data_IF_401010105670
#
_entry.id   IF_401010105670
#
_cell.length_a   1.000
_cell.length_b   1.000
_cell.length_c   1.000
_cell.angle_alpha   90.00
_cell.angle_beta   90.00
_cell.angle_gamma   90.00
#
_symmetry.space_group_name_H-M   'P 1'
#
loop_
_entity.id
_entity.type
_entity.pdbx_description
1 polymer ?
#
# COMPACT_ATOMS: atom_id res chain seq x y z
N UNK A 1 -15.99 -16.00 24.10
CA UNK A 1 -15.57 -16.07 23.20
C UNK A 1 -13.87 -15.91 23.02
N UNK A 2 -12.81 -16.05 23.18
CA UNK A 2 -11.27 -15.43 22.73
C UNK A 2 -12.11 -14.50 21.22
N UNK A 3 -11.25 -13.16 21.59
CA UNK A 3 -11.21 -12.23 20.42
C UNK A 3 -10.33 -12.26 18.96
N UNK A 4 -11.11 -12.66 17.79
CA UNK A 4 -10.10 -13.13 16.76
C UNK A 4 -9.24 -11.75 16.93
N UNK A 5 -7.93 -12.36 16.45
CA UNK A 5 -6.58 -11.34 16.52
C UNK A 5 -5.89 -11.28 14.77
N UNK A 6 -6.12 -10.17 14.42
CA UNK A 6 -5.17 -9.80 13.25
C UNK A 6 -3.45 -9.41 13.49
N UNK A 7 -2.95 -10.49 12.87
CA UNK A 7 -1.59 -9.92 12.64
C UNK A 7 -1.35 -8.71 11.41
N UNK A 8 -1.48 -7.51 11.57
CA UNK A 8 -1.05 -6.38 10.65
C UNK A 8 0.20 -6.22 10.69
N UNK A 9 0.69 -6.55 9.18
CA UNK A 9 2.27 -6.89 8.65
C UNK A 9 2.62 -5.46 8.36
N UNK A 10 2.99 -5.09 8.51
CA UNK A 10 3.23 -3.47 8.27
C UNK A 10 4.70 -2.67 8.77
N UNK A 11 5.61 -1.98 7.23
CA UNK A 11 6.82 -1.57 7.99
C UNK A 11 6.50 0.04 8.69
N UNK A 12 5.50 0.58 8.06
CA UNK A 12 5.11 1.99 8.71
C UNK A 12 3.99 1.25 10.40
N UNK A 13 4.42 1.72 11.52
CA UNK A 13 3.61 1.50 12.43
C UNK A 13 2.04 1.94 12.90
N UNK A 14 0.81 0.70 12.69
CA UNK A 14 -0.01 1.11 12.57
C UNK A 14 -0.91 2.12 13.79
N UNK A 15 -0.42 1.93 14.93
CA UNK A 15 -0.77 2.59 16.35
C UNK A 15 -0.54 4.20 15.87
N UNK A 16 0.83 4.75 15.71
CA UNK A 16 1.38 5.91 15.86
C UNK A 16 1.69 6.77 14.49
N UNK A 17 1.76 5.96 13.46
CA UNK A 17 2.08 6.70 11.82
C UNK A 17 1.00 7.25 11.21
N UNK A 18 0.09 8.35 11.38
CA UNK A 18 -0.52 8.68 10.34
C UNK A 18 -0.26 9.89 9.35
N UNK A 19 1.02 9.26 8.78
CA UNK A 19 1.47 10.06 7.72
C UNK A 19 1.41 8.70 7.02
N UNK A 20 2.42 7.72 6.97
CA UNK A 20 2.16 6.28 6.23
C UNK A 20 1.26 6.23 5.34
N UNK A 21 1.35 6.37 4.11
CA UNK A 21 0.25 5.96 3.13
C UNK A 21 -0.87 7.09 2.93
N UNK A 22 -0.74 8.29 3.15
CA UNK A 22 -1.71 9.41 3.13
C UNK A 22 -2.83 9.10 4.57
N UNK A 23 -1.89 8.12 6.02
CA UNK A 23 -2.97 7.89 7.16
C UNK A 23 -3.52 6.82 6.87
N UNK A 24 -3.61 5.61 5.68
CA UNK A 24 -4.75 4.52 5.19
C UNK A 24 -4.30 3.39 6.23
N UNK A 25 -3.01 2.93 6.60
CA UNK A 25 -2.26 2.02 7.62
C UNK A 25 -2.86 2.21 8.89
N UNK A 26 -2.51 3.60 9.39
CA UNK A 26 -3.49 4.05 10.65
C UNK A 26 -5.01 3.61 10.70
N UNK A 27 -5.69 4.01 9.85
CA UNK A 27 -7.13 4.32 9.65
C UNK A 27 -7.65 2.54 9.07
N UNK A 28 -6.63 2.04 8.49
CA UNK A 28 -7.37 0.71 8.53
C UNK A 28 -7.18 -0.30 9.64
N UNK A 29 -6.29 0.12 10.40
CA UNK A 29 -5.72 -0.43 11.67
C UNK A 29 -7.19 -0.29 12.40
N UNK A 30 -7.65 0.89 12.46
CA UNK A 30 -8.72 1.38 13.10
C UNK A 30 -10.12 1.24 13.56
N UNK A 31 -10.52 1.06 11.92
CA UNK A 31 -11.49 0.24 11.36
C UNK A 31 -11.55 -1.02 11.65
N UNK A 32 -10.41 -2.14 11.74
CA UNK A 32 -10.50 -3.42 12.52
C UNK A 32 -10.83 -3.88 13.71
N UNK A 33 -10.19 -2.66 14.31
CA UNK A 33 -10.50 -2.76 15.43
C UNK A 33 -11.88 -2.42 16.58
N UNK A 34 -12.25 -1.19 15.60
CA UNK A 34 -13.83 -0.94 15.46
C UNK A 34 -14.72 -1.97 15.37
N UNK A 35 -14.43 -3.07 14.45
CA UNK A 35 -14.90 -3.49 13.82
C UNK A 35 -15.52 -5.41 14.61
N UNK A 36 -14.86 -4.91 16.38
CA UNK A 36 -14.48 -6.01 17.32
C UNK A 36 -13.67 -6.70 17.57
N UNK A 37 -12.61 -6.73 16.42
CA UNK A 37 -11.09 -7.51 16.25
C UNK A 37 -10.24 -6.82 17.26
N UNK A 38 -8.82 -7.93 17.24
CA UNK A 38 -7.43 -7.50 17.86
C UNK A 38 -6.93 -6.94 16.84
N UNK A 39 -5.83 -6.21 16.93
CA UNK A 39 -5.22 -5.44 16.46
C UNK A 39 -3.56 -6.36 16.84
N UNK A 40 -2.81 -6.79 16.22
CA UNK A 40 -1.02 -7.08 16.91
C UNK A 40 -0.42 -6.59 15.53
N UNK A 41 0.60 -5.23 15.97
CA UNK A 41 1.14 -4.84 14.96
C UNK A 41 2.40 -5.90 14.67
N UNK A 42 2.55 -6.49 13.69
CA UNK A 42 3.74 -7.28 13.21
C UNK A 42 4.77 -6.42 12.06
N UNK A 43 6.03 -5.80 13.01
CA UNK A 43 7.02 -5.02 12.21
C UNK A 43 7.67 -5.73 11.30
N UNK A 44 8.02 -5.30 10.33
CA UNK A 44 9.25 -6.18 9.27
C UNK A 44 10.69 -4.73 9.26
N UNK A 45 11.50 -5.33 8.91
CA UNK A 45 12.83 -4.20 8.67
C UNK A 45 13.24 -4.59 7.14
N UNK A 46 14.41 -3.44 6.81
CA UNK A 46 15.17 -3.61 5.51
C UNK A 46 17.04 -4.05 6.41
N UNK A 47 17.32 -4.89 5.83
CA UNK A 47 18.82 -5.27 6.58
C UNK A 47 19.70 -3.77 6.50
N UNK A 48 20.69 -3.81 7.04
CA UNK A 48 21.95 -2.64 6.65
C UNK A 48 22.31 -2.45 5.26
N UNK A 49 22.45 -3.73 5.17
CA UNK A 49 23.89 -4.28 3.92
C UNK A 49 22.89 -4.27 2.73
N UNK A 50 21.72 -4.09 2.89
CA UNK A 50 20.58 -3.81 1.70
C UNK A 50 20.92 -2.32 1.27
N UNK A 51 21.27 -1.29 1.69
CA UNK A 51 22.24 -0.45 1.52
C UNK A 51 22.87 -0.34 0.31
N UNK A 52 23.81 -1.28 0.51
CA UNK A 52 24.96 -1.74 -0.28
C UNK A 52 24.69 -1.95 -1.79
N UNK A 53 23.62 -2.54 -1.92
CA UNK A 53 22.82 -3.44 -2.64
C UNK A 53 22.12 -2.50 -3.64
N UNK A 54 21.42 -1.66 -2.82
CA UNK A 54 21.15 -0.38 -3.60
C UNK A 54 22.18 0.76 -4.08
N UNK A 55 23.25 1.43 -3.36
CA UNK A 55 24.23 1.56 -4.38
C UNK A 55 24.33 1.14 -5.12
N UNK A 56 24.45 -0.52 -6.04
CA UNK A 56 24.83 -0.78 -6.95
C UNK A 56 23.90 -0.50 -8.33
N UNK A 57 22.87 -0.24 -8.00
CA UNK A 57 21.46 -0.66 -8.58
C UNK A 57 21.61 0.81 -9.12
N UNK A 58 21.67 1.86 -8.07
CA UNK A 58 21.88 3.51 -8.54
C UNK A 58 23.16 3.52 -9.47
N UNK A 59 24.51 2.80 -9.11
CA UNK A 59 25.34 2.35 -10.47
C UNK A 59 24.53 1.88 -11.83
N UNK A 60 24.02 1.03 -11.73
CA UNK A 60 23.53 0.22 -13.11
C UNK A 60 22.46 1.26 -13.49
N UNK A 61 21.62 2.06 -12.88
CA UNK A 61 20.74 2.97 -13.67
C UNK A 61 21.20 4.16 -14.07
N UNK A 62 22.33 4.40 -13.57
CA UNK A 62 23.26 5.75 -14.48
C UNK A 62 24.18 4.81 -15.22
N UNK A 63 24.66 3.79 -15.60
CA UNK A 63 25.58 3.29 -16.43
C UNK A 63 24.07 2.42 -18.05
N UNK A 64 22.96 1.85 -17.70
CA UNK A 64 21.89 1.65 -18.31
C UNK A 64 21.16 2.71 -18.91
N UNK A 65 20.79 3.46 -18.11
CA UNK A 65 19.22 4.55 -18.14
C UNK A 65 18.41 3.74 -17.85
N UNK A 66 18.36 2.52 -17.40
CA UNK A 66 17.26 1.64 -16.83
C UNK A 66 17.19 1.89 -15.39
N UNK A 67 16.01 1.84 -15.03
CA UNK A 67 15.28 2.05 -13.61
C UNK A 67 15.24 0.57 -12.67
N UNK A 68 15.14 0.71 -11.67
CA UNK A 68 14.69 -1.01 -11.19
C UNK A 68 14.50 -0.54 -9.61
N UNK A 69 13.24 -1.11 -9.61
CA UNK A 69 12.29 -0.88 -7.82
C UNK A 69 12.64 -1.82 -7.29
N UNK A 70 13.87 -1.26 -6.14
CA UNK A 70 14.67 -1.74 -5.25
C UNK A 70 13.78 -2.46 -4.34
N UNK A 71 12.63 -2.09 -3.81
CA UNK A 71 11.62 -3.38 -2.94
C UNK A 71 11.09 -4.36 -3.81
N UNK A 72 11.32 -4.67 -4.64
CA UNK A 72 10.68 -5.74 -5.85
C UNK A 72 11.97 -6.51 -6.53
N UNK A 73 13.55 -6.72 -5.56
CA UNK A 73 14.29 -7.23 -5.89
C UNK A 73 14.15 -8.87 -5.19
N UNK A 74 13.82 -10.08 -5.72
CA UNK A 74 13.79 -11.02 -4.79
C UNK A 74 14.32 -11.31 -3.54
N UNK A 75 16.06 -11.03 -3.72
CA UNK A 75 16.87 -10.97 -2.53
C UNK A 75 16.07 -10.15 -1.30
N UNK A 76 15.95 -9.14 -1.48
CA UNK A 76 15.72 -7.91 -0.70
C UNK A 76 14.28 -8.33 -0.09
N UNK A 77 13.25 -8.47 -0.82
CA UNK A 77 12.16 -8.87 -0.84
C UNK A 77 12.38 -10.66 0.57
N UNK A 78 12.70 -11.14 0.24
CA UNK A 78 13.64 -12.63 0.95
C UNK A 78 13.97 -12.28 2.54
N UNK A 79 14.46 -11.25 2.44
CA UNK A 79 15.46 -10.33 3.74
C UNK A 79 14.40 -9.77 4.48
N UNK A 80 13.59 -9.21 4.13
CA UNK A 80 12.51 -7.97 4.57
C UNK A 80 11.15 -9.64 5.49
N UNK A 81 10.74 -10.30 4.34
CA UNK A 81 10.13 -11.54 4.93
C UNK A 81 11.00 -12.06 5.91
N UNK A 82 12.50 -12.92 6.14
CA UNK A 82 12.70 -13.07 7.55
C UNK A 82 13.20 -12.38 8.52
N UNK A 83 12.97 -11.14 8.51
CA UNK A 83 12.74 -10.36 9.67
C UNK A 83 12.08 -10.44 10.46
N UNK A 84 11.03 -10.62 10.13
CA UNK A 84 9.35 -10.86 10.97
C UNK A 84 9.31 -11.61 11.95
N UNK A 85 9.45 -11.44 13.32
CA UNK A 85 9.45 -12.75 14.02
C UNK A 85 8.71 -13.61 14.22
N UNK A 86 8.29 -14.77 13.64
CA UNK A 86 7.66 -16.12 13.70
C UNK A 86 6.89 -16.24 14.74
N UNK A 87 7.10 -15.49 15.84
CA UNK A 87 6.27 -15.63 17.47
C UNK A 87 5.32 -14.68 17.35
N UNK A 88 5.14 -13.66 16.38
CA UNK A 88 4.46 -12.58 16.32
C UNK A 88 3.30 -13.42 15.52
N UNK A 89 3.53 -13.63 14.68
CA UNK A 89 2.63 -14.51 13.48
C UNK A 89 1.80 -15.86 13.83
N UNK A 90 2.83 -16.68 14.98
CA UNK A 90 1.86 -18.03 15.90
C UNK A 90 1.15 -17.43 16.40
N UNK A 91 1.18 -16.17 17.60
CA UNK A 91 -0.16 -15.39 18.58
C UNK A 91 -0.88 -14.49 17.64
N UNK A 92 -1.20 -15.00 16.34
CA UNK A 92 -2.50 -14.17 15.38
C UNK A 92 -3.21 -15.26 14.77
N UNK A 93 -4.89 -14.72 14.40
CA UNK A 93 -5.53 -15.96 13.63
C UNK A 93 -4.95 -15.86 12.42
N UNK A 94 -5.06 -14.44 12.02
CA UNK A 94 -4.79 -14.22 10.39
C UNK A 94 -3.83 -13.09 10.35
N UNK A 95 -4.00 -13.04 8.97
CA UNK A 95 -2.72 -11.82 8.54
C UNK A 95 -3.44 -11.04 7.61
N UNK A 96 -3.13 -9.75 7.90
CA UNK A 96 -3.24 -8.35 6.91
C UNK A 96 -2.45 -7.99 6.49
N UNK A 97 -2.23 -7.85 5.28
CA UNK A 97 -1.08 -6.72 4.27
C UNK A 97 -2.21 -5.57 3.32
N UNK A 98 -1.40 -4.53 4.03
CA UNK A 98 -1.58 -3.34 3.58
C UNK A 98 -0.61 -2.95 2.33
N UNK A 99 -0.82 -3.10 1.27
CA UNK A 99 0.68 -3.36 0.25
C UNK A 99 1.42 -4.01 0.85
N UNK A 100 2.84 -4.16 0.46
CA UNK A 100 3.94 -5.02 1.47
C UNK A 100 4.13 -6.30 0.59
N UNK A 101 3.16 -6.47 -0.79
CA UNK A 101 3.67 -7.41 -1.71
C UNK A 101 5.18 -8.80 -1.55
N UNK A 102 5.56 -7.18 -1.67
CA UNK A 102 7.62 -8.10 -1.49
C UNK A 102 7.67 -9.05 0.10
N UNK A 103 7.18 -8.83 0.81
CA UNK A 103 6.97 -9.34 2.21
C UNK A 103 6.04 -10.67 2.22
N UNK A 104 4.40 -10.26 1.84
CA UNK A 104 3.88 -11.28 1.70
C UNK A 104 4.58 -12.22 0.88
N UNK A 105 4.62 -12.09 -0.57
CA UNK A 105 5.15 -13.21 -1.49
C UNK A 105 6.28 -14.11 -0.97
N UNK A 106 6.66 -13.90 0.28
CA UNK A 106 8.14 -14.33 1.05
C UNK A 106 7.70 -15.41 2.25
N UNK A 107 6.78 -14.65 2.95
CA UNK A 107 6.55 -14.93 4.56
C UNK A 107 5.93 -16.75 4.26
N UNK A 108 6.32 -17.36 4.99
CA UNK A 108 6.20 -18.68 5.64
C UNK A 108 4.83 -18.90 6.71
N UNK A 109 3.96 -18.95 6.16
CA UNK A 109 2.62 -19.29 6.84
C UNK A 109 1.85 -20.03 6.75
N UNK A 110 0.82 -20.34 7.16
CA UNK A 110 -0.50 -21.38 7.23
C UNK A 110 -1.73 -20.40 7.96
N UNK A 111 -1.24 -19.13 8.18
CA UNK A 111 -2.37 -18.63 8.51
C UNK A 111 -3.66 -18.02 7.46
N UNK A 112 -4.32 -17.37 7.17
CA UNK A 112 -5.37 -17.10 6.39
C UNK A 112 -4.71 -15.25 5.81
N UNK A 113 -4.66 -15.10 4.81
CA UNK A 113 -4.19 -13.78 4.54
C UNK A 113 -5.05 -12.83 3.71
N UNK A 114 -5.16 -11.55 3.98
CA UNK A 114 -6.38 -10.25 3.89
C UNK A 114 -4.89 -9.80 3.56
N UNK A 115 -4.96 -9.66 1.32
CA UNK A 115 -4.03 -8.23 1.11
C UNK A 115 -4.55 -7.73 0.76
N UNK A 116 -4.75 -6.04 1.09
CA UNK A 116 -5.34 -4.86 0.24
C UNK A 116 -3.92 -4.02 -0.24
N UNK A 117 -4.23 -3.88 -1.68
CA UNK A 117 -3.94 -3.34 -2.66
C UNK A 117 -4.14 -1.94 -3.33
N UNK A 118 -3.89 -1.09 -4.01
CA UNK A 118 -3.92 -0.05 -5.11
C UNK A 118 -4.11 -0.17 -6.03
N UNK A 119 -3.25 -1.02 -6.45
CA UNK A 119 -2.70 -1.07 -7.55
C UNK A 119 -1.93 -2.55 -7.51
N UNK A 120 -2.00 -3.55 -8.89
CA UNK A 120 -0.72 -4.45 -8.79
C UNK A 120 0.44 -4.34 -9.41
N UNK A 121 1.36 -4.68 -9.77
CA UNK A 121 2.63 -4.46 -9.85
C UNK A 121 2.80 -4.49 -11.29
N UNK A 122 1.70 -4.77 -12.55
CA UNK A 122 2.00 -4.52 -13.44
C UNK A 122 1.06 -2.99 -14.25
N UNK A 123 -0.24 -2.88 -13.66
CA UNK A 123 -0.29 -1.76 -13.71
C UNK A 123 0.24 -0.21 -13.36
N UNK A 124 1.59 -0.89 -12.46
CA UNK A 124 2.99 0.54 -12.48
C UNK A 124 3.71 0.56 -13.05
N UNK A 125 4.26 -0.04 -13.60
CA UNK A 125 4.82 -0.21 -14.90
C UNK A 125 4.07 0.95 -15.97
N UNK A 126 5.17 1.76 -16.29
CA UNK A 126 5.33 2.86 -16.87
C UNK A 126 4.22 3.54 -16.63
N UNK A 127 3.38 3.51 -15.57
CA UNK A 127 2.43 4.27 -15.03
C UNK A 127 3.29 5.30 -14.48
N UNK A 128 3.47 4.48 -13.02
CA UNK A 128 4.00 5.45 -12.05
C UNK A 128 5.96 4.92 -11.72
N UNK A 129 6.29 4.00 -12.79
CA UNK A 129 7.73 3.47 -12.76
C UNK A 129 7.99 3.60 -14.03
N UNK A 130 8.09 4.54 -14.54
CA UNK A 130 8.94 4.15 -16.09
C UNK A 130 10.63 4.11 -16.26
N UNK A 131 10.31 3.32 -17.41
CA UNK A 131 11.58 3.24 -17.60
C UNK A 131 12.59 1.60 -17.02
N UNK A 132 11.24 1.00 -16.82
CA UNK A 132 12.20 0.10 -16.13
C UNK A 132 13.14 -1.06 -16.40
N UNK A 133 14.36 -1.35 -16.05
CA UNK A 133 14.85 -2.56 -16.59
C UNK A 133 13.73 -3.88 -16.70
N UNK A 134 14.01 -4.79 -17.50
CA UNK A 134 13.25 -5.65 -18.28
C UNK A 134 13.18 -7.09 -16.99
N UNK A 135 14.50 -7.30 -16.70
CA UNK A 135 14.44 -8.01 -15.19
C UNK A 135 13.59 -7.51 -14.01
N UNK A 136 13.94 -5.87 -13.48
CA UNK A 136 13.02 -5.67 -12.69
C UNK A 136 11.92 -5.81 -12.74
N UNK A 137 10.91 -5.57 -13.94
CA UNK A 137 9.71 -5.92 -14.86
C UNK A 137 8.99 -7.23 -14.22
N UNK A 138 9.84 -8.32 -14.55
CA UNK A 138 9.98 -10.22 -13.94
C UNK A 138 9.97 -9.83 -12.63
N UNK A 139 10.70 -9.53 -12.04
CA UNK A 139 10.92 -9.53 -10.68
C UNK A 139 9.86 -8.98 -10.10
N UNK A 140 9.01 -7.82 -10.21
CA UNK A 140 7.92 -7.13 -9.80
C UNK A 140 6.78 -8.57 -9.93
N UNK A 141 6.69 -8.37 -11.01
CA UNK A 141 5.64 -9.38 -12.01
C UNK A 141 5.02 -10.62 -10.81
N UNK A 142 6.52 -11.37 -10.83
CA UNK A 142 6.86 -12.47 -10.25
C UNK A 142 6.59 -12.72 -8.86
N UNK A 143 7.17 -10.98 -7.96
CA UNK A 143 6.72 -10.94 -6.30
C UNK A 143 5.07 -10.81 -6.32
N UNK A 144 4.63 -9.77 -7.17
CA UNK A 144 2.91 -9.72 -7.16
C UNK A 144 2.24 -11.22 -7.58
N UNK A 145 2.53 -11.67 -8.17
CA UNK A 145 1.96 -13.11 -8.59
C UNK A 145 2.32 -14.14 -7.49
N UNK A 146 2.91 -14.16 -6.77
CA UNK A 146 3.22 -15.27 -5.25
C UNK A 146 2.51 -14.66 -4.18
N UNK A 147 2.53 -13.00 -4.27
CA UNK A 147 1.78 -12.12 -3.39
C UNK A 147 0.10 -12.72 -3.15
N UNK A 148 -0.38 -12.57 -4.57
CA UNK A 148 -1.83 -13.01 -4.76
C UNK A 148 -1.95 -14.08 -5.04
N UNK A 149 -1.29 -15.69 -5.32
CA UNK A 149 -1.71 -16.89 -5.49
C UNK A 149 -1.79 -16.99 -3.74
N UNK A 150 -0.48 -16.50 -2.63
CA UNK A 150 -0.97 -16.83 -0.98
C UNK A 150 -2.31 -16.10 -0.80
N UNK A 151 -2.76 -14.69 -1.16
CA UNK A 151 -3.82 -14.37 -0.42
C UNK A 151 -4.82 -15.03 -0.21
N UNK A 152 -5.35 -15.36 0.84
CA UNK A 152 -6.90 -15.78 0.77
C UNK A 152 -8.36 -15.15 0.26
N UNK A 153 -7.78 -13.72 0.70
CA UNK A 153 -8.99 -12.43 0.51
C UNK A 153 -8.05 -11.41 -0.15
N UNK A 154 -8.20 -10.95 -1.06
CA UNK A 154 -7.49 -9.63 -1.54
C UNK A 154 -8.48 -8.58 -2.39
N UNK A 155 -8.05 -7.66 -1.21
CA UNK A 155 -8.75 -6.47 -1.71
C UNK A 155 -8.26 -5.05 -2.22
N UNK A 156 -8.73 -4.72 -3.37
CA UNK A 156 -8.40 -3.56 -4.12
C UNK A 156 -8.92 -2.47 -3.94
N UNK A 157 -8.61 -1.15 -4.19
CA UNK A 157 -9.02 0.07 -4.13
C UNK A 157 -9.84 0.58 -5.41
N UNK A 158 -10.11 -0.08 -6.26
CA UNK A 158 -10.77 -0.26 -7.96
C UNK A 158 -11.10 -0.97 -8.53
N UNK A 159 -12.09 -1.38 -9.47
CA UNK A 159 -11.77 -2.20 -10.38
C UNK A 159 -10.85 -2.52 -11.45
N UNK A 160 -10.45 -1.39 -11.74
CA UNK A 160 -9.09 -0.88 -12.63
C UNK A 160 -8.12 -2.07 -11.74
N UNK A 161 -7.76 -2.13 -10.65
CA UNK A 161 -6.68 -2.61 -10.12
C UNK A 161 -7.38 -4.55 -9.91
N UNK A 162 -8.64 -4.57 -9.53
CA UNK A 162 -8.81 -6.22 -9.55
C UNK A 162 -8.75 -6.70 -10.88
N UNK A 163 -9.46 -5.83 -12.08
CA UNK A 163 -9.58 -6.11 -13.02
C UNK A 163 -7.65 -6.60 -13.90
N UNK A 164 -7.29 -5.51 -13.61
CA UNK A 164 -5.86 -6.50 -13.52
C UNK A 164 -5.24 -7.87 -13.07
N UNK A 165 -5.67 -7.70 -11.45
CA UNK A 165 -5.45 -8.97 -11.29
C UNK A 165 -6.00 -10.39 -11.64
N UNK A 166 -7.22 -10.26 -11.84
CA UNK A 166 -8.28 -11.07 -12.85
C UNK A 166 -7.05 -11.53 -13.91
N UNK A 167 -7.32 -10.32 -15.01
CA UNK A 167 -6.84 -10.47 -15.84
C UNK A 167 -4.90 -10.99 -16.69
N UNK A 168 -4.58 -10.27 -15.92
CA UNK A 168 -2.97 -10.34 -16.17
C UNK A 168 -2.17 -11.54 -15.22
N UNK A 169 -2.34 -11.94 -13.54
CA UNK A 169 -2.46 -12.71 -12.92
C UNK A 169 -3.45 -13.61 -12.77
N UNK A 170 -3.96 -13.86 -13.22
CA UNK A 170 -5.33 -15.08 -13.28
C UNK A 170 -5.55 -15.37 -12.50
N UNK A 171 -5.85 -14.26 -11.41
CA UNK A 171 -6.77 -14.62 -9.79
C UNK A 171 -7.96 -15.05 -10.39
N UNK A 172 -8.60 -16.03 -9.32
CA UNK A 172 -9.95 -16.46 -9.40
C UNK A 172 -10.99 -15.35 -8.47
N UNK A 173 -11.56 -14.55 -9.54
CA UNK A 173 -13.01 -13.85 -8.69
C UNK A 173 -13.14 -13.93 -7.64
N UNK A 174 -13.18 -15.34 -7.09
CA UNK A 174 -13.43 -15.53 -6.00
C UNK A 174 -12.83 -15.05 -4.66
N UNK A 175 -11.74 -14.50 -4.68
CA UNK A 175 -10.49 -14.28 -4.03
C UNK A 175 -10.79 -12.70 -3.94
N UNK A 176 -11.24 -12.37 -5.36
CA UNK A 176 -11.14 -10.78 -5.45
C UNK A 176 -12.47 -9.81 -5.11
N UNK A 177 -12.12 -8.63 -4.40
CA UNK A 177 -13.05 -8.01 -3.49
C UNK A 177 -12.68 -6.22 -3.97
N UNK A 178 -13.49 -5.41 -4.19
CA UNK A 178 -13.15 -4.05 -4.08
C UNK A 178 -13.76 -3.78 -3.45
N UNK A 179 -12.91 -2.14 -2.56
CA UNK A 179 -13.66 -1.86 -1.20
C UNK A 179 -12.16 -0.49 -1.40
N UNK A 180 -12.94 0.43 -2.02
CA UNK A 180 -12.86 1.95 -2.77
C UNK A 180 -12.09 2.45 -0.84
N UNK A 181 -10.83 3.65 -1.25
CA UNK A 181 -10.43 4.22 -0.32
C UNK A 181 -11.34 5.35 0.41
N UNK A 182 -11.76 5.75 1.36
CA UNK A 182 -11.86 6.61 2.24
C UNK A 182 -11.18 7.83 2.10
N UNK A 183 -11.26 8.57 2.94
CA UNK A 183 -10.67 9.98 3.12
C UNK A 183 -9.66 10.17 4.05
N UNK A 184 -9.72 9.13 5.02
CA UNK A 184 -8.99 9.04 6.61
C UNK A 184 -9.11 10.03 7.32
N UNK A 185 -10.12 10.72 6.97
CA UNK A 185 -10.31 11.97 7.61
C UNK A 185 -11.09 11.81 9.36
N UNK A 186 -10.68 12.37 10.21
CA UNK A 186 -11.11 11.79 11.63
C UNK A 186 -12.35 12.68 11.73
N UNK A 187 -14.00 11.99 12.13
CA UNK A 187 -14.88 12.77 11.95
C UNK A 187 -15.02 14.47 12.55
N UNK A 188 -14.66 14.76 13.69
CA UNK A 188 -14.52 15.44 14.28
C UNK A 188 -13.50 16.99 13.65
N UNK A 189 -13.23 16.52 12.36
CA UNK A 189 -12.32 17.25 10.90
C UNK A 189 -13.17 17.79 10.38
N UNK A 190 -14.00 17.12 9.79
CA UNK A 190 -14.69 17.18 8.82
C UNK A 190 -15.79 18.45 9.11
N UNK A 191 -15.10 19.93 8.65
CA UNK A 191 -16.09 20.81 9.04
C UNK A 191 -17.09 21.14 7.81
N UNK A 192 -18.44 21.51 8.45
CA UNK A 192 -19.58 21.62 7.24
C UNK A 192 -18.50 23.02 6.57
N UNK A 193 -19.02 22.79 5.29
CA UNK A 193 -18.44 24.36 4.05
C UNK A 193 -19.35 25.15 5.03
N UNK A 194 -19.41 25.91 5.52
CA UNK A 194 -19.56 27.60 5.53
C UNK A 194 -19.68 28.23 4.16
N UNK A 195 -21.41 28.50 3.73
CA UNK A 195 -21.90 28.50 2.59
C UNK A 195 -20.51 29.89 2.85
N UNK A 196 -19.72 29.87 1.65
CA UNK A 196 -19.00 31.30 0.97
C UNK A 196 -19.77 31.38 -0.28
N UNK A 197 -20.20 32.93 0.00
CA UNK A 197 -20.51 33.51 -1.21
C UNK A 197 -19.79 33.97 -1.99
N UNK A 198 -19.24 33.03 -3.15
CA UNK A 198 -18.08 34.05 -3.95
C UNK A 198 -18.87 35.14 -4.60
N UNK A 199 -18.26 36.41 -4.59
CA UNK A 199 -18.59 37.36 -5.28
C UNK A 199 -18.69 37.52 -6.92
N UNK A 200 -19.72 37.22 -7.11
CA UNK A 200 -19.55 36.50 -8.52
C UNK A 200 -20.98 35.36 -9.12
N UNK A 201 -22.35 35.44 -8.63
CA UNK A 201 -23.23 34.82 -9.41
C UNK A 201 -23.21 33.16 -10.06
N UNK A 202 -22.07 32.50 -9.58
CA UNK A 202 -22.13 31.17 -10.14
C UNK A 202 -21.60 30.01 -8.76
N UNK A 203 -22.27 29.51 -8.43
CA UNK A 203 -22.33 27.93 -7.22
C UNK A 203 -21.23 27.52 -7.69
N UNK A 204 -20.46 27.12 -7.29
CA UNK A 204 -18.83 26.33 -7.89
C UNK A 204 -18.60 26.11 -5.93
N UNK A 205 -19.01 24.98 -6.05
CA UNK A 205 -18.58 24.12 -4.62
C UNK A 205 -16.98 23.94 -4.60
N UNK A 206 -16.31 24.49 -4.31
CA UNK A 206 -15.22 24.49 -3.99
C UNK A 206 -14.37 24.29 -2.66
N UNK A 207 -13.60 22.89 -2.26
CA UNK A 207 -13.08 22.09 -1.32
C UNK A 207 -12.32 22.75 -0.89
N UNK A 208 -12.09 23.79 0.15
CA UNK A 208 -10.91 24.55 0.77
C UNK A 208 -10.33 23.24 1.82
N UNK A 209 -8.94 22.57 1.61
CA UNK A 209 -8.26 22.82 2.78
C UNK A 209 -7.32 23.25 3.61
N UNK A 210 -7.19 23.82 4.72
CA UNK A 210 -6.40 25.12 5.03
C UNK A 210 -4.86 24.42 4.70
N UNK A 211 -3.97 25.12 4.63
CA UNK A 211 -2.35 24.36 4.28
C UNK A 211 -1.91 26.07 3.64
N UNK A 212 -0.94 27.26 4.03
CA UNK A 212 0.14 27.77 3.99
C UNK A 212 -0.38 29.41 3.48
N UNK A 213 -0.33 29.74 4.41
CA UNK A 213 -0.21 31.22 3.33
C UNK A 213 0.71 31.65 2.48
N UNK A 214 0.47 31.52 1.37
CA UNK A 214 1.52 32.01 0.42
C UNK A 214 0.62 32.97 -0.64
N UNK A 215 0.79 33.91 -1.24
CA UNK A 215 0.54 34.75 -1.88
C UNK A 215 0.03 34.43 -2.79
N UNK A 216 -1.56 34.84 -3.90
CA UNK A 216 -1.63 34.01 -5.03
C UNK A 216 -1.57 34.92 -6.03
N UNK A 217 -0.72 34.62 -6.99
CA UNK A 217 -0.73 35.17 -8.81
C UNK A 217 -1.38 34.07 -8.91
N UNK A 218 -2.61 34.36 -9.46
CA UNK A 218 -3.70 33.94 -10.41
C UNK A 218 -2.70 33.81 -12.18
N UNK A 219 -2.53 32.55 -12.37
CA UNK A 219 -2.77 31.97 -13.67
C UNK A 219 -3.92 32.08 -14.55
N UNK A 220 -4.05 33.32 -15.63
CA UNK A 220 -4.60 32.89 -16.40
C UNK A 220 -4.05 32.19 -17.73
N UNK A 221 -5.34 31.24 -17.83
CA UNK A 221 -5.90 29.90 -19.00
C UNK A 221 -6.02 31.41 -20.04
N UNK A 222 -4.91 31.37 -21.37
CA UNK A 222 -4.94 31.28 -22.55
C UNK A 222 -4.99 29.92 -23.32
#
# INVERSE_FOLDING_TARGET
MAKITFGYVSKANPFIDRKAWSGTIFKIRESIEQAGYTVRWIPYTTPFFSKFILGLYHLYAKLTGKNIVYSHIPLIARMEAHSIDKKLIAGCDMLFFSGGSQVLSRIETDKPVFYLSDATFELMVDYYWPNLAACSVRYGNSIEQRALDKASVIIHSSEWASNSARDYYHIPASKLNVIEFGANIDEDKIQTPVKQEFAGGGICSAYCFPGSTGSGRAARLQ
#
